data_IF_764357438744
#
_entry.id   IF_764357438744
#
_cell.length_a   1.000
_cell.length_b   1.000
_cell.length_c   1.000
_cell.angle_alpha   90.00
_cell.angle_beta   90.00
_cell.angle_gamma   90.00
#
_symmetry.space_group_name_H-M   'P 1'
#
loop_
_entity.id
_entity.type
_entity.pdbx_description
1 polymer ?
#
# COMPACT_ATOMS: atom_id res chain seq x y z
N UNK A 1 5.72 -1.26 -15.43
CA UNK A 1 6.63 -2.41 -15.16
C UNK A 1 6.75 -3.22 -15.57
N UNK A 2 8.79 -3.64 -15.85
CA UNK A 2 8.85 -4.37 -16.60
C UNK A 2 8.49 -4.66 -17.66
N UNK A 3 7.55 -3.77 -18.70
CA UNK A 3 6.66 -4.04 -20.33
C UNK A 3 5.61 -3.66 -19.91
N UNK A 4 4.78 -3.98 -21.19
CA UNK A 4 3.42 -4.32 -21.16
C UNK A 4 3.02 -4.97 -20.73
N UNK A 5 3.56 -6.53 -21.34
CA UNK A 5 2.66 -7.67 -20.90
C UNK A 5 2.82 -7.80 -19.31
N UNK A 6 4.14 -7.30 -17.96
CA UNK A 6 3.99 -7.53 -17.06
C UNK A 6 3.02 -6.54 -16.37
N UNK A 7 3.06 -5.40 -16.80
CA UNK A 7 1.80 -4.06 -16.46
C UNK A 7 0.24 -5.13 -16.59
N UNK A 8 0.25 -5.65 -17.66
CA UNK A 8 -1.52 -6.66 -17.70
C UNK A 8 -1.07 -6.87 -16.84
N UNK A 9 -0.36 -8.19 -16.79
CA UNK A 9 -0.45 -9.23 -16.07
C UNK A 9 -0.68 -8.95 -14.30
N UNK A 10 -0.03 -7.60 -14.25
CA UNK A 10 -0.53 -7.19 -12.69
C UNK A 10 -1.81 -6.84 -12.77
N UNK A 11 -2.34 -6.47 -13.54
CA UNK A 11 -3.64 -5.43 -13.65
C UNK A 11 -4.95 -6.11 -13.81
N UNK A 12 -4.79 -7.39 -14.70
CA UNK A 12 -5.68 -8.22 -14.52
C UNK A 12 -5.80 -9.06 -13.24
N UNK A 13 -4.72 -9.62 -12.52
CA UNK A 13 -4.37 -10.75 -11.29
C UNK A 13 -5.23 -9.35 -10.06
N UNK A 14 -5.01 -8.39 -10.25
CA UNK A 14 -5.47 -7.86 -9.45
C UNK A 14 -6.81 -6.90 -9.30
N UNK A 15 -7.36 -6.40 -10.88
CA UNK A 15 -8.64 -6.42 -11.11
C UNK A 15 -9.41 -8.15 -10.23
N UNK A 16 -8.99 -9.17 -11.03
CA UNK A 16 -9.54 -10.50 -10.79
C UNK A 16 -9.64 -10.70 -9.17
N UNK A 17 -8.61 -10.03 -8.16
CA UNK A 17 -9.16 -10.17 -6.98
C UNK A 17 -9.99 -9.36 -6.27
N UNK A 18 -10.27 -8.10 -6.86
CA UNK A 18 -11.09 -7.16 -6.13
C UNK A 18 -12.55 -7.74 -6.55
N UNK A 19 -12.62 -8.44 -7.96
CA UNK A 19 -13.48 -9.16 -8.10
C UNK A 19 -14.25 -10.20 -7.35
N UNK A 20 -12.88 -11.16 -6.89
CA UNK A 20 -13.52 -12.14 -5.79
C UNK A 20 -14.14 -11.34 -4.38
N UNK A 21 -13.64 -10.96 -4.14
CA UNK A 21 -14.38 -9.82 -2.70
C UNK A 21 -14.94 -9.30 -2.89
N UNK A 22 -15.69 -8.81 -4.42
CA UNK A 22 -17.03 -8.18 -4.34
C UNK A 22 -18.02 -9.05 -5.26
N UNK A 23 -17.68 -10.68 -5.39
CA UNK A 23 -18.58 -11.78 -5.83
C UNK A 23 -18.35 -12.66 -4.31
N UNK A 24 -18.43 -12.24 -3.04
CA UNK A 24 -18.38 -12.85 -1.67
C UNK A 24 -17.31 -14.27 -2.00
N UNK A 25 -16.21 -14.08 -2.86
CA UNK A 25 -15.28 -14.74 -2.58
C UNK A 25 -13.83 -14.64 -2.25
N UNK A 26 -14.22 -13.33 -1.40
CA UNK A 26 -12.78 -13.33 -0.18
C UNK A 26 -12.30 -14.56 0.68
N UNK A 27 -13.15 -15.57 0.94
CA UNK A 27 -12.46 -16.71 1.48
C UNK A 27 -11.05 -17.37 0.58
N UNK A 28 -11.44 -17.45 -0.66
CA UNK A 28 -10.57 -17.55 -1.90
C UNK A 28 -9.48 -16.78 -1.86
N UNK A 29 -9.43 -15.30 -1.94
CA UNK A 29 -7.95 -14.91 -1.57
C UNK A 29 -7.36 -14.89 -0.30
N UNK A 30 -8.28 -14.39 0.60
CA UNK A 30 -7.65 -15.34 1.89
C UNK A 30 -6.79 -15.75 1.93
N UNK A 31 -7.44 -17.37 1.45
CA UNK A 31 -6.68 -18.85 1.68
C UNK A 31 -5.41 -18.44 0.67
N UNK A 32 -5.83 -17.73 -1.09
CA UNK A 32 -4.36 -17.55 -1.84
C UNK A 32 -3.53 -16.95 -1.17
N UNK A 33 -3.35 -15.82 -0.55
CA UNK A 33 -2.56 -15.06 -0.03
C UNK A 33 -2.04 -15.08 1.60
N UNK A 34 -2.68 -16.35 1.84
CA UNK A 34 -2.63 -17.03 3.01
C UNK A 34 -2.44 -15.87 4.49
N UNK A 35 -3.66 -15.13 4.31
CA UNK A 35 -3.68 -14.16 5.37
C UNK A 35 -4.12 -14.68 6.86
N UNK A 36 -3.21 -14.03 7.98
CA UNK A 36 -3.81 -14.28 9.06
C UNK A 36 -5.14 -14.05 9.33
N UNK A 37 -5.46 -14.44 10.76
CA UNK A 37 -6.92 -13.88 11.41
C UNK A 37 -6.02 -12.53 12.49
N UNK A 38 -7.14 -11.69 12.60
CA UNK A 38 -8.01 -11.46 12.33
C UNK A 38 -8.76 -10.38 10.95
N UNK A 39 -8.07 -11.38 10.07
CA UNK A 39 -8.46 -10.64 8.62
C UNK A 39 -9.46 -10.56 8.41
N UNK A 40 -10.59 -9.54 7.96
CA UNK A 40 -11.92 -10.04 8.01
C UNK A 40 -12.63 -9.13 6.40
N UNK A 41 -13.07 -10.38 5.61
CA UNK A 41 -12.80 -10.42 4.03
C UNK A 41 -14.39 -9.64 3.61
N UNK A 42 -14.88 -9.05 5.01
CA UNK A 42 -16.11 -8.15 5.00
C UNK A 42 -15.88 -6.44 5.59
N UNK A 43 -14.67 -6.29 5.66
CA UNK A 43 -14.11 -4.99 6.13
C UNK A 43 -13.48 -4.44 5.30
N UNK A 44 -14.27 -3.03 4.71
CA UNK A 44 -13.30 -2.24 3.73
C UNK A 44 -12.22 -2.07 4.45
N UNK A 45 -11.75 -1.57 5.76
CA UNK A 45 -10.71 -1.10 6.19
C UNK A 45 -9.38 -2.39 5.99
N UNK A 46 -9.98 -3.77 6.41
CA UNK A 46 -8.98 -4.96 5.82
C UNK A 46 -9.06 -5.10 4.70
N UNK A 47 -9.69 -4.85 3.81
CA UNK A 47 -9.65 -5.29 1.98
C UNK A 47 -8.39 -3.44 1.50
N UNK A 48 -9.04 -2.51 2.26
CA UNK A 48 -7.87 -1.48 2.07
C UNK A 48 -6.42 -1.72 1.98
N UNK A 49 -6.81 -1.81 3.49
CA UNK A 49 -5.34 -2.30 3.63
C UNK A 49 -4.49 -3.13 2.73
N UNK A 50 -5.52 -4.46 2.89
CA UNK A 50 -4.61 -5.31 1.80
C UNK A 50 -3.99 -4.95 0.16
N UNK A 51 -4.64 -4.41 0.07
CA UNK A 51 -4.48 -3.81 -1.50
C UNK A 51 -3.55 -2.23 -1.36
N UNK A 52 -3.39 -1.68 -0.79
CA UNK A 52 -1.98 -0.73 -0.01
C UNK A 52 -1.10 -1.27 -0.15
N UNK A 53 -1.09 -2.84 1.08
CA UNK A 53 0.35 -3.58 1.30
C UNK A 53 0.76 -4.15 -0.34
N UNK A 54 -0.43 -4.79 -0.63
CA UNK A 54 -0.10 -5.21 -2.73
C UNK A 54 0.61 -4.25 -2.91
N UNK A 55 0.12 -2.57 -3.45
CA UNK A 55 0.70 -1.64 -3.52
C UNK A 55 2.23 -1.00 -3.49
N UNK A 56 2.25 -1.22 -2.12
CA UNK A 56 3.45 -0.77 -1.77
C UNK A 56 4.58 -1.74 -2.06
N UNK A 57 4.47 -3.22 -1.55
CA UNK A 57 5.28 -4.66 -2.11
C UNK A 57 5.73 -4.31 -3.34
N UNK A 58 5.15 -4.11 -4.82
CA UNK A 58 5.40 -3.30 -5.75
C UNK A 58 6.22 -1.73 -6.34
N UNK A 59 6.00 -1.03 -5.38
CA UNK A 59 6.48 0.00 -5.01
C UNK A 59 7.88 0.23 -4.78
N UNK A 60 8.04 -0.77 -3.88
CA UNK A 60 9.12 -1.05 -3.17
C UNK A 60 10.17 -1.75 -4.20
N UNK A 61 9.52 -2.77 -5.16
CA UNK A 61 10.61 -3.44 -6.05
C UNK A 61 10.89 -2.13 -7.13
N UNK A 62 10.46 -0.88 -7.26
CA UNK A 62 11.08 0.48 -7.95
C UNK A 62 11.93 0.89 -7.28
N UNK A 63 11.68 1.15 -6.36
CA UNK A 63 12.03 2.37 -5.38
C UNK A 63 13.31 1.91 -5.34
N UNK A 64 13.64 0.52 -4.65
CA UNK A 64 15.38 0.15 -3.98
C UNK A 64 15.93 0.06 -5.37
N UNK A 65 15.18 0.00 -6.67
CA UNK A 65 16.42 -0.05 -7.84
C UNK A 65 17.06 -1.15 -7.93
N UNK A 66 17.51 -2.28 -7.17
CA UNK A 66 18.11 -3.38 -7.44
C UNK A 66 18.15 -3.96 -8.76
N UNK A 67 19.15 -4.12 -9.26
CA UNK A 67 19.35 -4.46 -10.94
C UNK A 67 18.98 -5.86 -10.59
N UNK A 68 18.19 -6.32 -11.85
CA UNK A 68 17.38 -7.52 -12.17
C UNK A 68 16.44 -7.66 -11.25
N UNK A 69 15.62 -6.97 -10.27
CA UNK A 69 14.37 -7.02 -9.37
C UNK A 69 13.38 -6.98 -10.25
N UNK A 70 13.18 -5.68 -10.85
CA UNK A 70 11.77 -5.81 -11.77
C UNK A 70 11.78 -7.01 -12.83
N UNK A 71 12.76 -7.31 -13.44
CA UNK A 71 13.37 -8.38 -14.29
C UNK A 71 12.49 -9.84 -13.14
N UNK A 72 13.16 -10.07 -12.42
CA UNK A 72 12.82 -11.19 -11.62
C UNK A 72 11.64 -11.03 -10.99
N UNK A 73 10.86 -10.04 -10.80
CA UNK A 73 9.70 -9.83 -10.32
C UNK A 73 8.43 -10.08 -11.59
N UNK A 74 8.75 -9.52 -12.87
CA UNK A 74 7.88 -9.79 -14.03
C UNK A 74 7.98 -11.03 -14.43
N UNK A 75 9.08 -11.97 -14.27
CA UNK A 75 9.70 -13.35 -14.64
C UNK A 75 8.68 -14.18 -13.64
N UNK A 76 8.62 -13.94 -12.69
CA UNK A 76 7.90 -14.89 -11.86
C UNK A 76 6.62 -14.39 -11.90
N UNK A 77 5.97 -13.26 -12.02
CA UNK A 77 4.28 -13.03 -12.32
C UNK A 77 4.13 -14.13 -13.68
N UNK A 78 4.77 -13.71 -15.07
CA UNK A 78 4.70 -14.32 -16.42
C UNK A 78 4.84 -15.68 -16.36
N UNK A 79 5.85 -16.79 -15.73
CA UNK A 79 5.97 -17.91 -15.23
C UNK A 79 4.25 -19.07 -15.38
N UNK A 80 3.76 -18.22 -14.64
CA UNK A 80 2.61 -19.01 -14.10
C UNK A 80 1.28 -18.64 -15.32
N UNK A 81 0.42 -19.66 -15.56
CA UNK A 81 -0.68 -19.91 -16.39
C UNK A 81 -1.75 -18.57 -16.12
N UNK A 82 -2.13 -18.41 -15.29
CA UNK A 82 -3.36 -17.36 -14.73
C UNK A 82 -2.92 -15.86 -14.46
N UNK A 83 -3.37 -15.15 -14.34
CA UNK A 83 -2.89 -13.64 -13.75
C UNK A 83 -2.84 -13.43 -12.30
N UNK A 84 -4.25 -14.06 -12.13
CA UNK A 84 -4.30 -14.79 -10.56
C UNK A 84 -3.03 -14.92 -9.38
N UNK A 85 -2.94 -16.31 -10.43
CA UNK A 85 -1.89 -16.99 -9.69
C UNK A 85 -0.54 -16.54 -9.83
N UNK A 86 -0.06 -15.59 -10.82
CA UNK A 86 1.35 -15.17 -10.90
C UNK A 86 1.77 -13.99 -10.31
N UNK A 87 0.21 -13.51 -10.26
CA UNK A 87 0.55 -12.08 -8.96
C UNK A 87 0.64 -12.35 -7.62
N UNK A 88 -0.27 -13.59 -7.09
CA UNK A 88 -0.22 -13.98 -5.95
C UNK A 88 1.27 -14.89 -5.34
N UNK A 89 1.76 -15.29 -6.36
CA UNK A 89 2.68 -16.55 -6.35
C UNK A 89 3.87 -14.96 -5.88
N UNK A 90 3.97 -14.19 -6.78
CA UNK A 90 5.00 -12.96 -6.09
C UNK A 90 4.78 -12.48 -5.22
N UNK A 91 3.51 -12.47 -5.03
CA UNK A 91 3.50 -11.27 -3.45
C UNK A 91 3.50 -12.31 -2.35
N UNK A 92 3.36 -13.69 -2.34
CA UNK A 92 3.72 -14.59 -1.56
C UNK A 92 5.14 -14.81 -0.82
N UNK A 93 6.04 -14.13 -2.16
CA UNK A 93 7.30 -14.76 -2.12
C UNK A 93 8.46 -13.00 -1.46
N UNK A 94 7.41 -11.80 -1.51
CA UNK A 94 7.45 -10.59 -0.83
C UNK A 94 7.27 -10.05 0.47
N UNK A 95 6.13 -11.01 0.83
CA UNK A 95 5.37 -11.26 1.80
C UNK A 95 6.77 -11.32 2.97
N UNK A 96 7.32 -10.74 3.78
CA UNK A 96 8.17 -11.21 4.68
C UNK A 96 8.53 -12.10 5.59
N UNK A 97 7.55 -12.73 6.15
CA UNK A 97 7.77 -13.96 7.31
C UNK A 97 7.59 -15.29 6.40
N UNK A 98 8.68 -15.24 6.80
CA UNK A 98 9.58 -16.76 6.09
C UNK A 98 9.15 -17.90 7.00
N UNK A 99 9.39 -17.71 8.28
CA UNK A 99 8.86 -18.42 9.25
C UNK A 99 7.65 -18.69 10.13
N UNK A 100 6.15 -17.84 9.32
CA UNK A 100 4.83 -18.13 9.97
C UNK A 100 4.13 -18.96 8.44
N UNK A 101 2.71 -19.50 9.61
CA UNK A 101 1.98 -19.79 8.46
C UNK A 101 1.29 -18.97 7.52
N UNK A 102 0.97 -17.33 7.83
CA UNK A 102 0.13 -17.14 7.28
C UNK A 102 0.47 -15.11 6.90
N UNK A 103 -0.02 -14.08 6.14
CA UNK A 103 0.29 -13.03 6.56
C UNK A 103 -0.27 -12.15 7.41
N UNK A 104 0.29 -11.30 8.17
CA UNK A 104 -0.12 -10.14 8.99
C UNK A 104 -0.62 -9.59 8.13
N UNK A 105 -1.78 -9.08 7.56
CA UNK A 105 -2.31 -7.73 6.76
C UNK A 105 -3.51 -7.18 7.51
N UNK A 106 -4.09 -7.70 8.31
CA UNK A 106 -5.42 -6.73 8.93
C UNK A 106 -5.19 -5.34 9.48
N UNK A 107 -5.95 -4.80 8.82
CA UNK A 107 -5.92 -2.98 9.38
C UNK A 107 -5.39 -3.14 11.28
N UNK A 108 -6.28 -4.15 11.89
CA UNK A 108 -5.98 -4.44 13.58
C UNK A 108 -4.78 -4.58 13.43
N UNK A 109 -3.81 -5.42 13.18
CA UNK A 109 -2.63 -5.99 13.64
C UNK A 109 -1.48 -4.65 12.76
N UNK A 110 -1.67 -4.10 11.44
CA UNK A 110 -1.45 -2.86 11.24
C UNK A 110 -1.87 -1.53 12.64
N UNK A 111 -2.58 -1.52 12.87
CA UNK A 111 -2.97 0.06 14.09
C UNK A 111 -2.15 -0.82 15.30
N UNK A 112 -2.45 -1.71 15.76
CA UNK A 112 -1.66 -2.60 17.09
C UNK A 112 0.06 -2.59 16.64
N UNK A 113 0.27 -2.56 15.50
CA UNK A 113 1.92 -1.97 15.31
C UNK A 113 2.62 -0.23 15.62
N UNK A 114 1.83 0.24 14.78
CA UNK A 114 1.65 1.90 14.37
C UNK A 114 1.23 2.35 15.63
N UNK A 115 0.64 1.90 16.26
CA UNK A 115 -0.07 2.03 18.30
C UNK A 115 1.31 2.00 19.10
N UNK A 116 2.22 1.38 18.95
CA UNK A 116 3.15 0.67 20.28
C UNK A 116 4.34 2.29 19.78
N UNK A 117 4.61 2.35 20.99
CA UNK A 117 5.46 3.81 21.08
C UNK A 117 6.68 3.34 22.05
N UNK A 118 6.96 1.89 21.93
CA UNK A 118 8.67 1.70 22.80
C UNK A 118 9.23 1.68 21.32
N UNK A 119 10.53 1.88 21.42
CA UNK A 119 11.90 2.27 20.46
C UNK A 119 11.75 1.22 19.77
N UNK A 120 11.98 1.13 18.49
CA UNK A 120 12.15 -0.31 17.26
C UNK A 120 12.55 0.36 16.21
N UNK A 121 13.38 -0.10 15.63
CA UNK A 121 14.59 0.14 14.64
C UNK A 121 13.36 0.66 13.21
N UNK A 122 12.17 0.77 13.29
CA UNK A 122 11.22 1.16 12.05
C UNK A 122 10.85 2.42 12.60
N UNK A 123 11.09 3.27 10.76
CA UNK A 123 10.77 4.75 11.26
C UNK A 123 9.19 4.97 10.83
N UNK A 124 8.51 3.80 10.36
CA UNK A 124 7.23 3.92 10.07
C UNK A 124 5.91 4.82 10.81
N UNK A 125 6.37 4.62 12.18
CA UNK A 125 5.00 5.33 13.07
C UNK A 125 5.46 6.85 12.57
N UNK A 126 6.80 7.19 12.63
CA UNK A 126 6.82 8.64 12.61
C UNK A 126 6.54 8.81 11.52
N UNK A 127 7.13 8.18 10.24
CA UNK A 127 6.69 8.43 8.63
C UNK A 127 4.82 8.54 8.51
N UNK A 128 4.20 8.23 9.16
CA UNK A 128 2.87 7.97 9.01
C UNK A 128 2.22 9.37 10.15
N UNK A 129 2.89 9.37 10.88
CA UNK A 129 2.24 11.03 11.44
C UNK A 129 2.82 12.17 10.47
N UNK A 130 4.01 12.28 10.10
CA UNK A 130 4.36 13.32 9.47
C UNK A 130 3.41 13.47 8.38
N UNK A 131 3.10 12.67 7.38
CA UNK A 131 2.16 12.54 6.14
C UNK A 131 1.06 12.81 7.21
N UNK A 132 0.57 12.36 8.18
CA UNK A 132 -0.87 12.82 8.26
C UNK A 132 -0.79 14.55 9.14
N UNK A 133 0.61 15.12 9.65
CA UNK A 133 0.70 15.89 10.46
C UNK A 133 0.97 17.31 9.52
N UNK A 134 2.12 16.79 8.26
CA UNK A 134 2.39 18.19 7.59
C UNK A 134 2.11 18.01 5.99
N UNK A 135 2.10 16.84 5.33
CA UNK A 135 2.57 17.00 4.04
C UNK A 135 1.26 15.74 2.63
N UNK A 136 0.76 15.26 4.19
CA UNK A 136 -0.57 14.49 2.88
C UNK A 136 0.00 13.40 2.20
N UNK A 137 1.27 12.62 2.06
CA UNK A 137 1.53 12.08 1.29
C UNK A 137 1.10 10.72 1.15
N UNK A 138 -0.44 10.45 0.44
CA UNK A 138 -0.46 9.75 0.45
C UNK A 138 -0.75 8.33 -0.68
N UNK A 139 -0.26 7.27 -0.94
CA UNK A 139 -0.13 7.03 -2.46
C UNK A 139 -1.62 5.53 -2.87
N UNK A 140 -2.79 6.80 -3.27
CA UNK A 140 -3.72 6.40 -3.39
C UNK A 140 -4.27 5.98 -4.68
N UNK A 141 -5.26 5.05 -4.59
CA UNK A 141 -5.78 4.43 -5.57
C UNK A 141 -6.70 5.14 -6.35
N UNK A 142 -6.50 6.25 -6.49
CA UNK A 142 -7.65 7.33 -6.82
C UNK A 142 -7.33 7.47 -8.36
N UNK A 143 -6.43 7.10 -8.82
CA UNK A 143 -5.94 7.21 -10.52
C UNK A 143 -5.91 6.19 -10.80
N UNK A 144 -6.73 6.14 -12.09
CA UNK A 144 -6.80 5.16 -13.24
C UNK A 144 -5.38 4.14 -14.12
N UNK A 145 -4.40 5.70 -13.97
CA UNK A 145 -3.24 5.36 -14.36
C UNK A 145 -1.93 4.49 -13.62
N UNK A 146 -2.71 3.14 -13.17
CA UNK A 146 -1.95 2.22 -12.13
C UNK A 146 -3.17 0.82 -12.87
N UNK A 147 -1.96 -0.43 -12.23
CA UNK A 147 -2.56 -1.49 -12.06
C UNK A 147 -2.85 -2.25 -11.04
N UNK A 148 -2.94 -1.35 -9.99
CA UNK A 148 -3.20 -1.96 -8.32
C UNK A 148 -4.75 -1.87 -7.91
N UNK A 149 -5.80 -1.31 -8.98
CA UNK A 149 -7.25 -0.99 -8.45
C UNK A 149 -7.63 0.03 -8.09
N UNK A 150 -8.37 0.11 -7.20
CA UNK A 150 -9.27 1.08 -6.38
C UNK A 150 -9.84 0.70 -5.02
N UNK A 151 -9.15 0.11 -4.22
CA UNK A 151 -9.10 -0.69 -3.35
C UNK A 151 -8.18 0.22 -2.28
N UNK A 152 -8.24 1.23 -2.05
CA UNK A 152 -7.09 2.01 -1.28
C UNK A 152 -7.35 3.42 -1.42
N UNK A 153 -8.56 4.08 -1.25
CA UNK A 153 -9.01 5.25 -1.45
C UNK A 153 -8.05 6.76 -0.61
N UNK A 154 -7.98 7.78 -0.29
CA UNK A 154 -8.09 8.90 0.13
C UNK A 154 -8.27 8.58 1.76
N UNK A 155 -9.64 8.04 1.58
CA UNK A 155 -10.25 8.16 2.93
C UNK A 155 -9.54 6.91 3.93
N UNK A 156 -9.03 5.82 2.90
CA UNK A 156 -8.49 4.94 4.14
C UNK A 156 -7.49 5.77 4.87
N UNK A 157 -6.34 6.35 4.27
CA UNK A 157 -5.74 7.19 5.35
C UNK A 157 -6.15 8.38 5.76
N UNK A 158 -7.32 8.89 5.36
CA UNK A 158 -7.92 9.66 6.46
C UNK A 158 -8.42 8.87 7.79
N UNK A 159 -9.13 7.67 8.17
CA UNK A 159 -9.37 6.98 8.54
C UNK A 159 -8.16 6.55 9.42
N UNK A 160 -7.17 6.08 8.89
CA UNK A 160 -5.61 5.66 9.47
C UNK A 160 -5.14 6.61 10.64
N UNK A 161 -5.39 7.84 9.90
CA UNK A 161 -4.43 9.01 11.02
C UNK A 161 -5.72 9.30 11.69
N UNK A 162 -7.24 9.35 11.62
CA UNK A 162 -7.78 9.34 13.11
C UNK A 162 -7.43 8.46 13.75
N UNK A 163 -7.63 7.18 13.59
CA UNK A 163 -7.63 6.13 14.69
C UNK A 163 -6.12 6.05 14.97
N UNK A 164 -5.25 6.44 14.68
CA UNK A 164 -3.79 6.33 15.19
C UNK A 164 -3.41 7.69 16.00
N UNK A 165 -3.83 8.78 15.60
CA UNK A 165 -3.24 9.87 16.39
C UNK A 165 -4.38 10.86 17.20
N UNK A 166 -5.63 10.44 16.66
CA UNK A 166 -6.77 11.02 17.33
C UNK A 166 -7.62 11.92 16.52
N UNK A 167 -9.05 12.16 16.30
CA UNK A 167 -10.24 12.54 15.39
C UNK A 167 -9.85 13.70 15.55
N UNK A 168 -9.09 14.74 15.42
CA UNK A 168 -8.89 15.97 15.57
C UNK A 168 -8.03 15.65 14.12
N UNK A 169 -7.47 14.80 13.40
CA UNK A 169 -6.93 14.42 12.32
C UNK A 169 -8.33 13.89 11.05
N UNK A 170 -8.71 15.11 11.24
CA UNK A 170 -9.19 15.08 10.28
C UNK A 170 -8.96 15.50 8.75
N UNK A 171 -9.74 15.29 7.43
CA UNK A 171 -9.49 15.82 6.41
C UNK A 171 -9.07 17.29 6.16
N UNK A 172 -9.86 17.84 6.40
CA UNK A 172 -9.86 19.31 6.95
C UNK A 172 -8.61 20.19 7.34
N UNK A 173 -8.51 18.95 8.39
CA UNK A 173 -6.89 19.37 9.30
C UNK A 173 -5.60 19.27 8.35
N UNK A 174 -5.67 17.56 7.68
CA UNK A 174 -4.53 17.78 7.09
C UNK A 174 -4.61 18.12 5.33
N UNK A 175 -5.45 19.06 5.35
CA UNK A 175 -5.70 19.81 4.41
C UNK A 175 -4.87 21.16 4.64
N UNK A 176 -5.51 21.29 5.81
CA UNK A 176 -4.82 22.64 6.08
C UNK A 176 -3.19 22.41 6.51
N UNK A 177 -2.89 21.57 6.46
CA UNK A 177 -1.58 21.54 7.60
C UNK A 177 -0.66 21.14 5.81
N UNK A 178 -1.15 20.57 5.12
CA UNK A 178 -0.25 20.51 3.49
C UNK A 178 -0.22 21.99 3.42
N UNK A 179 -1.50 22.45 3.18
CA UNK A 179 -1.16 23.64 3.12
C UNK A 179 -0.12 24.63 2.94
N UNK A 180 -0.02 24.80 5.02
CA UNK A 180 0.66 25.59 5.29
C UNK A 180 2.28 24.87 5.42
N UNK A 181 2.32 23.73 5.03
CA UNK A 181 3.96 22.91 5.01
C UNK A 181 4.31 23.45 3.49
N UNK A 182 3.16 23.70 2.23
CA UNK A 182 3.51 24.00 1.09
C UNK A 182 3.77 25.70 0.98
N UNK A 183 3.32 26.30 1.83
CA UNK A 183 3.64 27.58 2.13
C UNK A 183 5.01 28.15 2.35
N UNK A 184 5.34 27.47 3.62
CA UNK A 184 6.43 27.37 4.03
C UNK A 184 7.82 27.25 3.47
N UNK A 185 7.11 26.48 2.79
CA UNK A 185 8.32 25.74 1.14
C UNK A 185 8.23 26.85 0.01
N UNK A 186 7.72 27.09 0.18
CA UNK A 186 7.31 27.78 -1.29
C UNK A 186 6.76 27.39 -2.59
N UNK A 187 5.70 25.64 -2.10
CA UNK A 187 5.14 25.16 -2.99
C UNK A 187 6.38 24.14 -4.35
N UNK A 188 5.69 24.74 -5.37
CA UNK A 188 6.06 24.74 -6.82
C UNK A 188 7.54 25.94 -7.56
N UNK A 189 7.46 26.86 -6.12
CA UNK A 189 8.46 28.17 -6.22
C UNK A 189 9.00 27.95 -5.51
N UNK A 190 9.70 27.36 -4.88
CA UNK A 190 10.83 27.42 -3.75
C UNK A 190 11.89 28.68 -3.58
N UNK A 191 12.01 29.31 -3.02
CA UNK A 191 12.85 30.86 -2.61
C UNK A 191 14.16 29.75 -3.10
N UNK A 192 14.64 29.01 -3.33
CA UNK A 192 15.72 28.73 -2.41
C UNK A 192 17.02 28.46 -4.06
N UNK A 193 18.50 28.67 -4.08
CA UNK A 193 19.73 28.88 -4.86
C UNK A 193 20.40 27.32 -4.45
N UNK A 194 21.08 27.32 -5.33
CA UNK A 194 22.06 26.16 -5.55
C UNK A 194 21.71 24.72 -5.05
N UNK A 195 19.97 24.12 -5.45
CA UNK A 195 19.54 23.22 -5.04
C UNK A 195 19.48 22.57 -6.31
N UNK A 196 20.16 20.83 -7.07
CA UNK A 196 19.52 20.01 -7.91
C UNK A 196 18.35 19.03 -7.38
N UNK A 197 16.99 19.35 -8.27
CA UNK A 197 16.25 18.58 -8.37
C UNK A 197 16.26 17.36 -9.35
#
# INVERSE_FOLDING_TARGET
>A
MGGSGCYNRIQKGITEMEAMFANNRGSEVKALLKLCEPFDMYSDLDIWNLFNEISDTFAGVVQYHDAGRIEGACQKIMSESSDLVGVSKFLLSEFKERNSKCNNISYKLTMDTLSDTRYSNSSMRQWIFQTCNEYGYYQTSGSTSQPFGTKFPLTFYMTLCADLYGHQFSKSFIEARAAETNEYFGGLTPKVENVYF
#
